data_IF_524361408561
#
_entry.id   IF_524361408561
#
_cell.length_a   1.000
_cell.length_b   1.000
_cell.length_c   1.000
_cell.angle_alpha   90.00
_cell.angle_beta   90.00
_cell.angle_gamma   90.00
#
_symmetry.space_group_name_H-M   'P 1'
#
loop_
_entity.id
_entity.type
_entity.pdbx_description
1 polymer ?
#
# COMPACT_ATOMS: atom_id res chain seq x y z
N UNK A 1 41.81 8.83 -7.92
CA UNK A 1 40.31 9.51 -7.88
C UNK A 1 39.07 8.43 -7.63
N UNK A 2 38.84 8.87 -6.40
CA UNK A 2 37.49 7.93 -5.86
C UNK A 2 36.46 8.42 -6.02
N UNK A 3 35.64 7.61 -7.17
CA UNK A 3 34.51 8.19 -7.54
C UNK A 3 33.32 8.22 -6.72
N UNK A 4 33.29 9.66 -6.13
CA UNK A 4 32.58 9.98 -4.94
C UNK A 4 30.26 9.97 -6.04
N UNK A 5 30.33 8.90 -6.62
CA UNK A 5 29.31 8.55 -7.34
C UNK A 5 28.44 9.20 -6.49
N UNK A 6 27.06 9.36 -6.44
CA UNK A 6 25.53 9.54 -5.31
C UNK A 6 25.17 8.10 -5.83
N UNK A 7 24.42 7.37 -4.92
CA UNK A 7 23.86 6.44 -5.26
C UNK A 7 22.40 7.14 -5.25
N UNK A 8 21.36 6.63 -6.18
CA UNK A 8 19.88 6.62 -6.28
C UNK A 8 18.89 6.79 -5.22
N UNK A 9 19.03 5.72 -4.05
CA UNK A 9 18.63 6.08 -2.63
C UNK A 9 18.80 7.22 -2.11
N UNK A 10 20.61 7.74 -2.15
CA UNK A 10 20.35 8.97 -1.71
C UNK A 10 19.98 10.65 -2.47
N UNK A 11 20.21 10.25 -3.76
CA UNK A 11 19.82 11.51 -4.86
C UNK A 11 17.76 11.20 -3.96
N UNK A 12 17.17 10.33 -4.15
CA UNK A 12 15.68 10.00 -3.73
C UNK A 12 15.75 11.10 -2.06
N UNK A 13 16.65 10.68 -1.22
CA UNK A 13 16.39 11.13 -0.11
C UNK A 13 17.04 12.79 -0.36
N UNK A 14 17.05 13.30 -0.88
CA UNK A 14 17.63 14.69 -1.36
C UNK A 14 16.24 15.35 -2.32
N UNK A 15 15.91 14.57 -2.98
CA UNK A 15 14.51 14.92 -3.45
C UNK A 15 13.53 15.00 -2.73
N UNK A 16 13.52 14.55 -1.84
CA UNK A 16 12.08 14.40 -0.80
C UNK A 16 12.81 15.55 0.03
N UNK A 17 14.07 16.17 0.42
CA UNK A 17 14.30 17.35 1.31
C UNK A 17 14.62 18.65 0.69
N UNK A 18 14.37 18.70 -1.19
CA UNK A 18 13.93 19.79 -1.57
C UNK A 18 12.96 19.82 -2.82
N UNK A 19 12.30 19.08 -2.45
CA UNK A 19 10.56 18.80 -2.83
C UNK A 19 10.10 20.24 -3.53
N UNK A 20 10.60 20.96 -2.80
CA UNK A 20 9.25 22.48 -2.90
C UNK A 20 10.04 23.38 -3.42
N UNK A 21 11.23 23.10 -4.13
CA UNK A 21 12.52 23.75 -5.03
C UNK A 21 12.55 22.64 -6.10
N UNK A 22 12.34 22.01 -6.60
CA UNK A 22 11.95 21.41 -7.69
C UNK A 22 10.67 21.14 -8.50
N UNK A 23 10.65 21.25 -9.81
CA UNK A 23 9.22 21.05 -10.76
C UNK A 23 9.85 20.41 -11.69
N UNK A 24 9.22 19.32 -12.21
CA UNK A 24 9.66 18.34 -13.36
C UNK A 24 8.57 18.45 -14.26
N UNK A 25 9.40 18.29 -15.57
CA UNK A 25 8.14 18.12 -16.76
C UNK A 25 7.52 16.96 -17.14
N UNK A 26 5.93 17.37 -16.58
CA UNK A 26 5.60 15.81 -16.77
C UNK A 26 5.44 15.03 -17.87
N UNK A 27 5.44 15.87 -19.28
CA UNK A 27 5.41 15.01 -20.74
C UNK A 27 6.86 13.96 -20.89
N UNK A 28 7.88 15.09 -20.52
CA UNK A 28 8.93 14.29 -20.52
C UNK A 28 8.63 12.98 -20.00
N UNK A 29 8.10 12.89 -18.40
CA UNK A 29 8.51 12.17 -17.62
C UNK A 29 7.84 11.03 -18.24
N UNK A 30 6.36 11.17 -19.04
CA UNK A 30 5.38 10.41 -19.47
C UNK A 30 5.97 9.77 -20.68
N UNK A 31 6.69 10.57 -21.90
CA UNK A 31 7.65 10.04 -22.44
C UNK A 31 8.82 8.82 -22.30
N UNK A 32 9.32 9.18 -21.29
CA UNK A 32 10.69 8.52 -20.79
C UNK A 32 9.90 7.15 -19.89
N UNK A 33 8.27 7.02 -19.18
CA UNK A 33 8.06 6.00 -18.79
C UNK A 33 7.71 4.81 -19.37
N UNK A 34 8.49 3.74 -18.71
CA UNK A 34 7.40 2.49 -19.29
C UNK A 34 7.09 1.84 -18.33
N UNK A 35 5.69 1.45 -18.56
CA UNK A 35 4.49 1.27 -17.82
C UNK A 35 4.83 -0.41 -17.26
N UNK A 36 5.11 -0.76 -15.77
CA UNK A 36 5.35 -1.76 -15.28
C UNK A 36 3.98 -2.42 -14.57
N UNK A 37 3.12 -2.39 -15.13
CA UNK A 37 2.01 -3.09 -14.71
C UNK A 37 0.82 -3.03 -15.52
N UNK A 38 -1.01 -3.63 -15.44
CA UNK A 38 -1.46 -4.03 -16.54
C UNK A 38 -2.05 -2.11 -17.06
N UNK A 39 -2.05 -1.79 -17.60
CA UNK A 39 -3.20 -1.04 -17.85
C UNK A 39 -4.58 -0.86 -17.66
N UNK A 40 -5.32 -0.24 -17.23
CA UNK A 40 -6.97 -0.44 -16.70
C UNK A 40 -7.62 0.77 -17.57
N UNK A 41 -8.62 0.28 -18.15
CA UNK A 41 -9.54 2.02 -18.87
C UNK A 41 -10.74 1.63 -17.47
N UNK A 42 -11.03 3.47 -17.73
CA UNK A 42 -11.82 3.56 -16.56
C UNK A 42 -13.72 2.87 -17.05
N UNK A 43 -14.29 2.56 -16.41
CA UNK A 43 -15.49 1.81 -16.88
C UNK A 43 -16.06 0.40 -16.10
N UNK A 44 -16.62 -0.09 -16.31
CA UNK A 44 -17.16 -2.17 -16.55
C UNK A 44 -17.90 -2.30 -18.03
N UNK A 45 -17.50 -3.64 -17.65
CA UNK A 45 -17.99 -4.10 -19.24
C UNK A 45 -19.38 -4.76 -18.82
N UNK A 46 -20.10 -4.63 -19.78
CA UNK A 46 -21.37 -5.18 -19.68
C UNK A 46 -21.76 -6.48 -20.15
N UNK A 47 -23.04 -7.15 -20.13
CA UNK A 47 -23.03 -8.55 -20.74
C UNK A 47 -21.97 -9.03 -21.94
N UNK A 48 -22.44 -8.09 -23.03
CA UNK A 48 -21.88 -8.46 -24.44
C UNK A 48 -20.58 -7.87 -24.43
N UNK A 49 -19.87 -7.63 -23.08
CA UNK A 49 -18.01 -6.71 -22.93
C UNK A 49 -18.29 -5.59 -24.03
N UNK A 50 -19.20 -4.95 -23.85
CA UNK A 50 -18.80 -3.50 -24.19
C UNK A 50 -18.22 -2.15 -23.26
N UNK A 51 -17.62 -1.63 -23.18
CA UNK A 51 -17.29 -0.56 -22.23
C UNK A 51 -18.01 0.74 -22.18
N UNK A 52 -18.90 0.32 -20.84
CA UNK A 52 -19.41 1.09 -19.89
C UNK A 52 -18.70 2.07 -19.52
N UNK A 53 -18.59 3.32 -20.08
CA UNK A 53 -17.38 4.54 -19.17
C UNK A 53 -18.56 5.04 -17.66
N UNK A 54 -17.79 5.58 -17.24
CA UNK A 54 -18.36 6.11 -16.10
C UNK A 54 -18.72 7.52 -16.69
N UNK A 55 -20.29 7.77 -15.97
CA UNK A 55 -20.93 9.31 -16.49
C UNK A 55 -20.65 10.16 -15.67
N UNK A 56 -19.01 10.73 -14.95
CA UNK A 56 -18.50 11.41 -14.84
C UNK A 56 -17.02 11.13 -15.20
N UNK A 57 -16.15 12.27 -15.58
CA UNK A 57 -14.53 12.05 -15.39
C UNK A 57 -13.77 12.90 -15.03
N UNK A 58 -12.19 13.23 -15.51
CA UNK A 58 -11.72 14.23 -14.13
C UNK A 58 -10.88 14.72 -15.49
N UNK A 59 -11.15 16.43 -14.94
CA UNK A 59 -10.19 16.97 -16.08
C UNK A 59 -9.27 18.10 -15.02
N UNK A 60 -8.49 18.09 -15.84
CA UNK A 60 -6.93 18.82 -14.68
C UNK A 60 -7.23 20.46 -14.83
N UNK A 61 -7.04 21.04 -13.21
CA UNK A 61 -7.44 22.17 -13.21
C UNK A 61 -5.87 23.17 -13.93
N UNK A 62 -5.40 22.60 -14.03
CA UNK A 62 -4.16 23.50 -14.43
C UNK A 62 -3.70 22.79 -15.51
N UNK A 63 -3.08 23.55 -16.84
CA UNK A 63 -2.75 23.12 -17.85
C UNK A 63 -1.13 22.96 -17.71
N UNK A 64 -0.66 23.36 -16.90
CA UNK A 64 0.92 23.18 -16.65
C UNK A 64 1.60 21.81 -17.01
N UNK A 65 3.00 22.71 -17.63
CA UNK A 65 3.96 21.12 -17.95
C UNK A 65 4.63 20.88 -16.88
N UNK A 66 5.06 22.03 -16.36
CA UNK A 66 5.71 21.58 -14.87
C UNK A 66 4.67 21.60 -13.86
N UNK A 67 5.05 20.30 -12.67
CA UNK A 67 4.11 20.21 -11.46
C UNK A 67 5.45 19.99 -10.47
N UNK A 68 4.60 20.11 -9.41
CA UNK A 68 5.92 19.77 -8.25
C UNK A 68 6.55 18.62 -8.02
N UNK A 69 7.52 18.09 -7.71
CA UNK A 69 8.18 16.97 -7.53
C UNK A 69 7.24 16.35 -6.58
N UNK A 70 6.91 14.72 -7.27
CA UNK A 70 6.38 13.58 -6.48
C UNK A 70 7.00 13.43 -5.11
N UNK A 71 6.16 12.33 -4.47
CA UNK A 71 6.73 11.78 -2.98
C UNK A 71 7.28 10.03 -3.81
N UNK A 72 8.44 9.83 -2.92
CA UNK A 72 9.10 8.81 -3.20
C UNK A 72 8.75 7.41 -2.48
N UNK A 73 8.13 6.92 -2.52
CA UNK A 73 8.14 5.80 -1.80
C UNK A 73 8.82 3.99 -2.29
N UNK A 74 9.45 3.65 -1.68
CA UNK A 74 10.01 2.44 -1.86
C UNK A 74 9.07 1.03 -1.36
N UNK A 75 9.01 -0.21 -2.30
CA UNK A 75 8.32 -0.73 -2.14
C UNK A 75 8.56 -1.90 -1.01
N UNK A 76 6.97 -2.51 -0.70
CA UNK A 76 7.34 -3.06 0.65
C UNK A 76 8.10 -4.55 0.85
N UNK A 77 8.19 -5.10 -0.77
CA UNK A 77 8.80 -6.41 -1.13
C UNK A 77 9.33 -6.48 -2.55
N UNK A 78 9.44 -5.61 -3.09
CA UNK A 78 10.16 -5.75 -3.82
C UNK A 78 11.37 -4.43 -4.23
N UNK A 79 12.32 -4.83 -4.95
CA UNK A 79 13.24 -3.72 -5.19
C UNK A 79 12.71 -3.08 -6.70
N UNK A 80 11.67 -1.87 -5.99
CA UNK A 80 10.54 -0.99 -6.86
C UNK A 80 10.64 0.21 -5.60
N UNK A 81 11.10 1.31 -6.90
CA UNK A 81 10.91 3.04 -5.78
C UNK A 81 9.70 3.57 -7.14
N UNK A 82 8.69 3.85 -6.52
CA UNK A 82 7.02 4.47 -7.18
C UNK A 82 7.85 6.37 -6.64
N UNK A 83 7.56 7.13 -7.86
CA UNK A 83 7.01 8.09 -7.46
C UNK A 83 5.75 8.63 -7.19
N UNK A 84 4.91 9.39 -6.69
CA UNK A 84 3.45 9.42 -6.96
C UNK A 84 3.63 11.26 -7.05
N UNK A 85 2.83 11.38 -7.96
CA UNK A 85 2.61 12.88 -8.38
C UNK A 85 1.27 12.92 -7.90
N UNK A 86 0.64 14.34 -7.36
CA UNK A 86 -0.56 14.91 -7.04
C UNK A 86 -0.62 16.06 -7.94
N UNK A 87 -1.82 16.07 -8.44
CA UNK A 87 -2.84 17.01 -9.14
C UNK A 87 -3.73 17.30 -9.03
N UNK A 88 -4.34 18.30 -8.99
CA UNK A 88 -5.52 18.80 -9.09
C UNK A 88 -6.63 18.82 -9.82
N UNK A 89 -8.15 17.59 -9.85
CA UNK A 89 -8.62 18.01 -10.96
C UNK A 89 -10.29 18.08 -10.78
N UNK A 90 -10.89 18.68 -11.55
CA UNK A 90 -12.29 19.12 -11.06
C UNK A 90 -12.92 17.50 -11.60
N UNK A 91 -14.40 17.36 -11.42
CA UNK A 91 -15.30 16.37 -11.91
C UNK A 91 -16.34 17.12 -13.09
N UNK A 92 -16.49 16.27 -14.29
CA UNK A 92 -16.99 16.72 -15.44
C UNK A 92 -18.02 15.26 -15.85
N UNK A 93 -19.19 16.35 -16.48
CA UNK A 93 -20.00 14.76 -16.60
C UNK A 93 -19.12 14.31 -18.55
N UNK A 94 -19.37 13.38 -18.43
CA UNK A 94 -18.57 12.54 -19.46
C UNK A 94 -19.08 12.78 -20.95
N UNK A 95 -20.61 13.34 -20.60
CA UNK A 95 -21.39 13.48 -22.22
C UNK A 95 -21.00 14.89 -22.65
N UNK A 96 -21.00 16.12 -22.40
CA UNK A 96 -21.00 17.67 -22.47
C UNK A 96 -19.97 18.61 -21.75
N UNK A 97 -19.27 17.74 -21.02
CA UNK A 97 -17.95 18.09 -20.15
C UNK A 97 -18.48 18.86 -18.72
N UNK A 98 -19.67 19.32 -18.92
CA UNK A 98 -20.13 20.20 -17.61
C UNK A 98 -19.68 20.25 -16.28
N UNK A 99 -18.93 21.01 -15.54
CA UNK A 99 -18.30 20.54 -14.30
C UNK A 99 -19.46 20.25 -13.10
N UNK A 100 -19.20 19.32 -12.30
CA UNK A 100 -19.94 18.98 -11.17
C UNK A 100 -18.84 19.88 -10.07
N UNK A 101 -19.70 20.92 -9.26
CA UNK A 101 -19.29 21.82 -8.61
C UNK A 101 -19.23 21.40 -7.08
N UNK A 102 -20.49 20.50 -6.82
CA UNK A 102 -20.99 20.63 -5.51
C UNK A 102 -20.81 19.07 -5.43
N UNK A 103 -21.21 18.32 -4.35
CA UNK A 103 -21.44 16.73 -3.85
C UNK A 103 -21.94 16.64 -2.32
N UNK A 104 -23.25 16.37 -2.20
CA UNK A 104 -23.93 16.69 -0.64
C UNK A 104 -22.88 17.10 0.27
N UNK A 105 -22.95 18.77 -0.50
CA UNK A 105 -21.82 19.78 0.52
C UNK A 105 -20.81 19.72 0.58
N UNK A 106 -20.04 19.13 -0.40
CA UNK A 106 -18.52 19.23 -0.40
C UNK A 106 -18.47 19.59 -1.74
N UNK A 107 -17.45 20.93 -1.87
CA UNK A 107 -16.73 21.36 -3.15
C UNK A 107 -16.08 20.26 -3.57
N UNK A 108 -16.19 19.34 -5.28
CA UNK A 108 -15.73 18.64 -5.76
C UNK A 108 -14.98 19.41 -7.16
N UNK A 109 -14.46 20.66 -7.08
CA UNK A 109 -13.99 21.60 -8.36
C UNK A 109 -12.75 21.24 -7.70
N UNK A 110 -11.67 20.95 -6.95
CA UNK A 110 -10.77 20.92 -6.51
C UNK A 110 -9.85 19.65 -6.09
N UNK A 111 -10.00 18.48 -6.58
CA UNK A 111 -10.42 16.85 -6.02
C UNK A 111 -8.60 16.83 -6.18
N UNK A 112 -8.11 15.68 -5.92
CA UNK A 112 -6.61 15.30 -5.39
C UNK A 112 -6.76 13.87 -6.56
N UNK A 113 -5.56 13.96 -7.73
CA UNK A 113 -5.61 12.68 -8.13
C UNK A 113 -4.36 12.50 -8.16
N UNK A 114 -4.12 11.07 -8.27
CA UNK A 114 -2.88 10.39 -7.51
C UNK A 114 -2.34 9.59 -8.98
N UNK A 115 -1.03 9.71 -9.72
CA UNK A 115 -0.36 9.54 -10.48
C UNK A 115 0.91 8.92 -9.90
N UNK A 116 1.50 7.33 -10.21
CA UNK A 116 2.53 6.50 -9.93
C UNK A 116 3.05 6.12 -10.46
N UNK A 117 4.32 6.90 -10.90
CA UNK A 117 5.56 6.50 -12.14
C UNK A 117 6.69 5.67 -11.14
N UNK A 118 6.95 4.59 -11.87
CA UNK A 118 7.60 3.44 -11.07
C UNK A 118 9.38 4.38 -12.13
N UNK A 119 10.05 4.57 -10.49
CA UNK A 119 11.25 5.13 -11.39
C UNK A 119 12.75 3.84 -11.34
N UNK A 120 12.23 3.05 -10.10
CA UNK A 120 13.00 1.64 -10.08
C UNK A 120 11.98 0.87 -10.23
N UNK A 121 12.35 -0.82 -11.45
CA UNK A 121 11.29 -1.83 -11.78
C UNK A 121 11.97 -2.79 -11.34
N UNK A 122 12.18 -3.38 -9.60
CA UNK A 122 12.85 -4.66 -9.76
C UNK A 122 14.18 -4.80 -10.11
N UNK A 123 15.07 -3.62 -9.50
CA UNK A 123 16.22 -3.66 -9.53
C UNK A 123 17.09 -2.96 -10.40
N UNK A 124 15.76 -2.43 -11.73
CA UNK A 124 16.20 -1.76 -12.56
C UNK A 124 16.02 -0.36 -12.93
N UNK A 125 16.61 0.45 -13.50
CA UNK A 125 15.99 2.09 -13.98
C UNK A 125 15.39 1.77 -15.03
N UNK A 126 13.85 2.29 -14.43
CA UNK A 126 12.84 2.51 -15.75
C UNK A 126 12.87 3.86 -16.29
N UNK A 127 13.00 4.94 -15.43
CA UNK A 127 13.27 6.05 -15.87
C UNK A 127 14.47 6.82 -15.78
N UNK A 128 15.12 6.94 -17.15
CA UNK A 128 16.80 7.23 -17.30
C UNK A 128 17.00 8.55 -16.89
N UNK A 129 15.80 9.55 -17.09
CA UNK A 129 16.32 11.18 -16.78
C UNK A 129 15.45 11.78 -16.48
N UNK A 130 15.14 12.95 -15.62
CA UNK A 130 13.97 14.09 -15.35
C UNK A 130 14.57 15.09 -15.96
N UNK A 131 13.84 16.01 -16.75
CA UNK A 131 13.47 17.41 -16.97
C UNK A 131 13.39 17.83 -15.77
N UNK A 132 13.63 18.90 -15.37
CA UNK A 132 13.53 19.52 -14.62
C UNK A 132 13.91 21.36 -14.15
N UNK A 133 13.11 22.08 -13.22
CA UNK A 133 13.46 23.59 -12.75
C UNK A 133 13.53 23.57 -11.75
N UNK A 134 15.13 24.15 -11.44
CA UNK A 134 15.32 24.12 -9.94
C UNK A 134 15.23 26.14 -9.71
N UNK A 135 14.72 25.99 -8.55
CA UNK A 135 14.43 27.17 -7.46
C UNK A 135 15.78 27.83 -6.83
N UNK A 136 16.27 26.83 -6.01
CA UNK A 136 17.06 26.85 -4.91
C UNK A 136 18.47 26.56 -5.81
N UNK A 137 19.45 27.41 -5.58
CA UNK A 137 20.97 27.42 -6.02
C UNK A 137 21.16 26.15 -5.13
N UNK A 138 21.04 26.37 -3.66
CA UNK A 138 21.80 25.18 -2.75
C UNK A 138 21.46 23.66 -3.27
N UNK A 139 20.30 23.72 -3.90
CA UNK A 139 19.77 22.14 -4.35
C UNK A 139 21.22 22.31 -6.06
N UNK A 140 20.88 23.32 -6.71
CA UNK A 140 21.85 23.16 -8.16
C UNK A 140 22.96 22.24 -8.13
N UNK A 141 23.71 23.50 -6.61
CA UNK A 141 25.01 23.31 -6.45
C UNK A 141 25.43 21.64 -6.11
N UNK A 142 24.43 21.24 -4.76
CA UNK A 142 24.59 19.85 -4.71
C UNK A 142 24.46 18.83 -5.74
N UNK A 143 23.45 19.26 -6.72
CA UNK A 143 23.67 18.06 -7.52
C UNK A 143 24.49 18.05 -8.87
N UNK A 144 25.21 19.53 -8.76
CA UNK A 144 25.89 19.63 -9.65
C UNK A 144 27.34 18.88 -8.76
N UNK A 145 27.47 19.02 -8.00
CA UNK A 145 28.80 18.69 -7.39
C UNK A 145 28.65 16.99 -7.50
N UNK A 146 27.60 16.48 -6.71
CA UNK A 146 27.42 14.66 -7.39
C UNK A 146 27.47 14.62 -8.78
N UNK A 147 27.70 15.55 -9.53
CA UNK A 147 27.80 15.66 -11.52
C UNK A 147 26.53 14.90 -11.69
N UNK A 148 25.08 14.63 -11.23
CA UNK A 148 23.86 14.34 -11.65
C UNK A 148 23.39 15.04 -12.80
N UNK A 149 23.51 16.31 -12.63
CA UNK A 149 23.66 17.59 -13.47
C UNK A 149 24.22 17.83 -14.20
N UNK A 150 24.07 18.21 -15.71
CA UNK A 150 25.64 18.81 -16.86
C UNK A 150 25.00 20.00 -16.56
N UNK A 151 25.54 21.21 -15.80
CA UNK A 151 24.73 22.78 -16.28
C UNK A 151 26.06 23.63 -15.50
N UNK A 152 26.83 24.52 -16.34
CA UNK A 152 27.78 25.37 -15.68
C UNK A 152 27.22 26.99 -14.81
N UNK A 153 26.27 27.31 -15.02
CA UNK A 153 26.04 28.27 -14.01
C UNK A 153 24.27 28.02 -13.89
N UNK A 154 23.74 28.71 -12.61
CA UNK A 154 22.33 28.65 -12.10
C UNK A 154 22.21 29.44 -12.61
N UNK A 155 20.43 29.04 -13.16
CA UNK A 155 19.63 29.61 -13.70
C UNK A 155 18.20 29.04 -13.63
N UNK A 156 17.53 30.07 -12.67
CA UNK A 156 16.01 29.69 -12.38
C UNK A 156 14.72 29.88 -13.42
N UNK A 157 15.33 30.21 -14.67
CA UNK A 157 14.21 30.13 -15.51
C UNK A 157 14.59 29.07 -16.88
N UNK A 158 15.95 28.70 -16.20
CA UNK A 158 16.44 27.26 -17.07
C UNK A 158 15.45 25.70 -16.94
N UNK A 159 15.80 25.18 -18.18
CA UNK A 159 15.51 23.96 -17.76
C UNK A 159 16.96 23.14 -17.52
N UNK A 160 16.86 22.23 -16.78
CA UNK A 160 18.12 21.16 -16.64
C UNK A 160 17.44 19.45 -16.89
N UNK A 161 18.69 18.61 -16.89
CA UNK A 161 18.27 17.11 -16.71
C UNK A 161 19.15 16.86 -15.82
N UNK A 162 18.49 15.90 -14.92
CA UNK A 162 18.96 15.26 -13.86
C UNK A 162 18.65 13.68 -14.61
N UNK A 163 20.35 13.39 -14.22
CA UNK A 163 20.67 12.32 -14.97
C UNK A 163 20.46 10.74 -13.73
N UNK A 164 19.45 9.49 -14.12
CA UNK A 164 19.46 8.82 -13.22
C UNK A 164 19.84 7.27 -13.44
N UNK A 165 20.30 7.32 -15.03
CA UNK A 165 20.90 6.35 -15.51
C UNK A 165 22.16 6.40 -15.10
N UNK A 166 22.92 4.53 -14.94
CA UNK A 166 23.76 4.46 -14.42
C UNK A 166 24.47 4.61 -12.94
N UNK A 167 23.45 5.75 -12.33
CA UNK A 167 23.60 5.58 -10.75
C UNK A 167 23.61 4.15 -10.06
N UNK A 168 24.55 4.35 -9.18
CA UNK A 168 24.68 3.11 -8.19
C UNK A 168 22.74 2.93 -7.33
N UNK A 169 22.56 1.43 -7.37
CA UNK A 169 20.85 1.58 -7.17
C UNK A 169 21.31 0.93 -5.21
N UNK A 170 22.53 0.53 -4.80
CA UNK A 170 22.99 0.31 -3.83
C UNK A 170 24.16 1.22 -3.36
N UNK A 171 23.83 1.72 -2.26
CA UNK A 171 25.20 2.75 -1.38
C UNK A 171 26.22 1.55 -1.05
N UNK A 172 27.69 2.02 -0.96
CA UNK A 172 29.00 1.21 -0.95
C UNK A 172 29.24 0.59 0.61
N UNK A 173 27.95 1.67 1.95
CA UNK A 173 28.21 1.73 3.29
C UNK A 173 27.30 1.24 3.89
N UNK A 174 26.11 1.07 2.78
CA UNK A 174 24.77 0.64 3.48
C UNK A 174 24.55 -0.19 4.56
N UNK A 175 24.35 0.17 6.10
CA UNK A 175 23.82 -0.58 7.14
C UNK A 175 22.75 -0.53 7.21
N UNK A 176 22.07 -2.09 7.26
CA UNK A 176 20.34 -2.30 7.56
C UNK A 176 19.95 -2.57 9.17
N UNK A 177 19.22 -2.01 9.36
CA UNK A 177 18.26 -2.46 10.72
C UNK A 177 18.41 -3.76 10.76
N UNK A 178 17.99 -4.43 11.90
CA UNK A 178 17.85 -5.41 12.62
C UNK A 178 16.58 -5.81 12.55
N UNK A 179 15.89 -6.95 11.83
CA UNK A 179 14.27 -7.12 11.51
C UNK A 179 14.04 -8.65 12.37
N UNK A 180 15.13 -8.78 13.59
CA UNK A 180 14.28 -9.88 14.61
C UNK A 180 12.92 -9.07 15.28
N UNK A 181 11.72 -9.78 15.29
CA UNK A 181 10.78 -9.47 16.16
C UNK A 181 9.82 -8.47 15.28
N UNK A 182 10.28 -7.54 14.40
CA UNK A 182 9.67 -6.78 13.69
C UNK A 182 8.50 -7.39 12.94
N UNK A 183 8.23 -8.64 12.52
CA UNK A 183 7.24 -9.15 12.02
C UNK A 183 5.98 -9.34 13.04
N UNK A 184 6.15 -9.73 14.13
CA UNK A 184 4.80 -9.90 15.14
C UNK A 184 4.50 -8.60 15.32
N UNK A 185 4.98 -7.69 15.57
CA UNK A 185 4.41 -6.42 15.67
C UNK A 185 3.90 -5.68 14.61
N UNK A 186 4.42 -6.18 13.50
CA UNK A 186 3.43 -5.73 12.23
C UNK A 186 2.13 -6.43 11.77
N UNK A 187 1.98 -7.65 12.27
CA UNK A 187 1.53 -8.81 12.49
C UNK A 187 0.35 -8.38 13.66
N UNK A 188 0.95 -7.90 15.07
CA UNK A 188 -0.57 -7.25 15.82
C UNK A 188 -0.94 -6.07 15.10
N UNK A 189 -0.38 -5.25 14.38
CA UNK A 189 -0.81 -3.80 13.98
C UNK A 189 -1.99 -4.22 12.51
N UNK A 190 -1.41 -5.07 12.16
CA UNK A 190 -2.15 -5.27 10.85
C UNK A 190 -3.40 -6.17 11.17
N UNK A 191 -3.25 -7.13 12.28
CA UNK A 191 -4.52 -7.34 12.79
C UNK A 191 -5.61 -6.45 12.94
N UNK A 192 -5.68 -5.76 13.97
CA UNK A 192 -5.94 -4.20 14.31
C UNK A 192 -6.38 -3.78 13.44
N UNK A 193 -5.62 -3.15 12.62
CA UNK A 193 -5.87 -2.37 11.51
C UNK A 193 -6.93 -3.07 10.70
N UNK A 194 -6.83 -4.49 10.59
CA UNK A 194 -8.03 -4.82 9.56
C UNK A 194 -9.41 -5.10 10.29
N UNK A 195 -9.81 -5.28 11.79
CA UNK A 195 -10.70 -5.23 12.19
C UNK A 195 -11.31 -3.78 11.99
N UNK A 196 -10.59 -2.86 12.68
CA UNK A 196 -10.81 -1.26 12.57
C UNK A 196 -11.67 -0.75 11.09
N UNK A 197 -10.70 -1.51 10.46
CA UNK A 197 -11.19 -0.91 8.49
C UNK A 197 -12.38 -1.85 8.14
N UNK A 198 -12.56 -2.97 8.82
CA UNK A 198 -13.63 -3.57 8.58
C UNK A 198 -14.41 -3.36 9.21
N UNK A 199 -14.46 -2.41 10.50
CA UNK A 199 -15.86 -1.75 11.21
C UNK A 199 -15.99 -0.47 10.53
N UNK A 200 -14.79 0.33 9.88
CA UNK A 200 -15.74 1.41 9.32
C UNK A 200 -15.63 1.53 8.51
N UNK A 201 -16.17 0.63 7.30
CA UNK A 201 -16.08 0.17 6.04
C UNK A 201 -17.33 1.22 5.28
N UNK A 202 -18.35 1.48 6.84
CA UNK A 202 -19.60 1.92 6.00
C UNK A 202 -19.93 3.10 6.58
N UNK A 203 -18.96 3.95 7.88
CA UNK A 203 -18.78 4.38 9.18
C UNK A 203 -17.58 5.52 8.82
N UNK A 204 -18.25 6.91 9.30
CA UNK A 204 -17.38 8.30 8.98
C UNK A 204 -17.59 8.78 10.12
N UNK A 205 -16.44 9.45 10.52
CA UNK A 205 -16.48 10.38 11.58
C UNK A 205 -16.99 11.77 11.04
N UNK A 206 -16.79 11.82 9.94
CA UNK A 206 -16.48 13.62 9.00
C UNK A 206 -18.56 13.59 8.59
N UNK A 207 -18.97 12.07 7.57
CA UNK A 207 -19.79 12.51 6.77
C UNK A 207 -20.90 11.98 7.42
N UNK A 208 -22.58 11.85 7.19
CA UNK A 208 -23.70 10.36 7.39
C UNK A 208 -24.06 10.18 6.41
N UNK A 209 -24.72 9.13 6.72
CA UNK A 209 -24.99 8.08 5.55
C UNK A 209 -25.16 8.28 4.08
N UNK A 210 -26.48 9.17 3.95
CA UNK A 210 -26.98 10.09 2.62
C UNK A 210 -26.03 10.36 2.22
N UNK A 211 -24.78 11.40 2.74
CA UNK A 211 -23.94 11.99 2.34
C UNK A 211 -22.53 10.79 1.31
N UNK A 212 -22.35 9.80 2.22
CA UNK A 212 -21.85 8.53 1.77
C UNK A 212 -22.34 7.80 0.51
N UNK A 213 -23.65 8.02 0.54
CA UNK A 213 -24.20 6.69 -0.33
C UNK A 213 -24.91 7.85 -2.01
N UNK A 214 -24.48 9.42 -1.49
CA UNK A 214 -24.22 10.71 -2.38
C UNK A 214 -23.24 9.92 -3.10
N UNK A 215 -22.02 10.41 -1.88
CA UNK A 215 -20.57 10.15 -2.86
C UNK A 215 -20.20 8.76 -3.08
N UNK A 216 -20.46 8.04 -3.13
CA UNK A 216 -20.52 6.76 -4.23
C UNK A 216 -21.21 6.90 -5.24
N UNK A 217 -22.28 7.57 -6.04
CA UNK A 217 -22.92 7.63 -6.70
C UNK A 217 -22.33 8.75 -8.00
N UNK A 218 -21.19 9.40 -7.11
CA UNK A 218 -20.50 10.69 -7.66
C UNK A 218 -19.10 9.76 -8.13
N UNK A 219 -18.73 8.08 -7.33
CA UNK A 219 -17.63 8.00 -7.46
C UNK A 219 -16.30 8.50 -6.75
N UNK A 220 -16.78 8.90 -5.56
CA UNK A 220 -15.79 9.33 -4.49
C UNK A 220 -15.99 8.04 -3.02
N UNK A 221 -14.96 8.08 -2.38
CA UNK A 221 -14.70 7.65 -1.20
C UNK A 221 -15.53 8.41 0.05
N UNK A 222 -15.67 7.80 1.04
CA UNK A 222 -15.61 8.46 2.21
C UNK A 222 -14.45 9.44 2.38
N UNK A 223 -13.11 9.27 2.09
CA UNK A 223 -12.35 9.93 2.38
C UNK A 223 -12.20 11.07 1.01
N UNK A 224 -12.68 11.00 -0.01
CA UNK A 224 -13.06 11.87 -0.51
C UNK A 224 -12.20 11.98 -1.89
N UNK A 225 -11.19 10.57 -2.34
CA UNK A 225 -10.73 10.29 -3.28
C UNK A 225 -11.79 9.68 -4.47
N UNK A 226 -11.15 9.78 -5.25
CA UNK A 226 -11.98 10.22 -7.03
C UNK A 226 -11.58 8.25 -6.99
N UNK A 227 -12.66 7.35 -6.80
CA UNK A 227 -12.90 6.13 -7.30
C UNK A 227 -13.68 5.09 -8.11
N UNK A 228 -12.87 5.51 -9.87
CA UNK A 228 -13.98 5.43 -10.99
C UNK A 228 -13.80 3.70 -10.73
N UNK A 229 -15.01 2.98 -11.42
CA UNK A 229 -14.68 1.65 -11.45
C UNK A 229 -13.72 1.66 -12.84
N UNK A 230 -12.93 0.31 -12.60
CA UNK A 230 -11.75 0.00 -14.27
C UNK A 230 -11.99 -1.25 -14.42
N UNK A 231 -11.50 -1.16 -15.85
CA UNK A 231 -11.46 -3.25 -16.17
C UNK A 231 -10.29 -2.79 -16.94
N UNK A 232 -9.60 -3.72 -17.70
CA UNK A 232 -9.19 -4.44 -18.02
C UNK A 232 -9.03 -3.98 -19.69
N UNK A 233 -8.00 -3.70 -20.30
CA UNK A 233 -8.07 -3.18 -21.44
C UNK A 233 -8.40 -4.48 -22.76
N UNK A 234 -8.31 -6.26 -21.81
CA UNK A 234 -8.40 -7.37 -22.49
C UNK A 234 -9.36 -7.83 -21.77
N UNK A 235 -9.87 -8.65 -22.12
CA UNK A 235 -11.17 -9.64 -21.73
C UNK A 235 -10.32 -11.10 -21.66
N UNK A 236 -9.41 -11.54 -22.15
CA UNK A 236 -8.63 -13.00 -22.66
C UNK A 236 -7.05 -12.58 -22.29
N UNK A 237 -6.38 -13.13 -20.92
CA UNK A 237 -4.94 -12.74 -20.92
C UNK A 237 -4.14 -13.53 -21.64
N UNK A 238 -4.70 -14.66 -22.88
CA UNK A 238 -3.96 -15.29 -23.12
C UNK A 238 -3.83 -15.05 -24.77
N UNK A 239 -4.77 -14.55 -24.99
CA UNK A 239 -5.17 -13.48 -26.50
C UNK A 239 -3.89 -12.47 -26.30
N UNK A 240 -4.61 -11.67 -25.32
CA UNK A 240 -3.31 -10.19 -25.06
C UNK A 240 -2.04 -10.73 -25.15
N UNK A 241 -1.37 -11.51 -24.51
CA UNK A 241 -0.33 -11.68 -24.57
C UNK A 241 0.03 -12.43 -25.86
N UNK A 242 -0.16 -13.63 -26.55
CA UNK A 242 -0.05 -14.27 -27.97
C UNK A 242 -0.10 -12.77 -28.90
N UNK A 243 -0.94 -11.81 -28.85
CA UNK A 243 -0.60 -10.77 -30.29
C UNK A 243 -0.04 -9.31 -29.43
N UNK A 244 0.48 -9.56 -28.08
CA UNK A 244 1.89 -8.78 -27.54
C UNK A 244 1.06 -7.27 -26.84
N UNK A 245 -0.21 -7.27 -26.34
CA UNK A 245 -0.52 -6.06 -25.67
C UNK A 245 -0.15 -5.89 -24.43
N UNK A 246 -0.14 -7.09 -23.76
CA UNK A 246 0.60 -7.14 -22.51
C UNK A 246 1.67 -8.66 -23.14
N UNK A 247 2.94 -8.22 -22.02
CA UNK A 247 4.03 -8.49 -21.78
C UNK A 247 4.05 -9.42 -20.36
N UNK A 248 5.03 -10.39 -20.31
CA UNK A 248 5.47 -10.66 -18.25
C UNK A 248 6.86 -10.16 -18.64
N UNK A 249 7.44 -10.44 -16.91
CA UNK A 249 8.57 -10.22 -16.58
C UNK A 249 8.43 -11.21 -15.78
N UNK A 250 9.42 -11.73 -14.70
CA UNK A 250 9.91 -12.38 -13.24
C UNK A 250 10.08 -11.03 -12.21
N UNK A 251 9.61 -11.09 -11.41
CA UNK A 251 9.44 -10.37 -10.04
C UNK A 251 9.98 -10.94 -9.14
N UNK A 252 11.60 -10.44 -8.36
CA UNK A 252 11.73 -11.37 -7.16
C UNK A 252 11.07 -10.44 -6.05
N UNK A 253 9.99 -11.30 -4.97
CA UNK A 253 9.39 -11.23 -3.76
C UNK A 253 10.45 -11.16 -2.78
N UNK A 254 10.45 -10.47 -1.93
CA UNK A 254 11.01 -10.82 -0.59
C UNK A 254 10.19 -10.13 0.39
N UNK A 255 9.71 -11.27 1.11
CA UNK A 255 8.92 -11.06 2.41
C UNK A 255 9.48 -11.29 3.49
N UNK A 256 9.03 -10.85 4.37
CA UNK A 256 9.50 -10.93 6.31
C UNK A 256 8.71 -11.46 6.95
N UNK A 257 9.11 -12.94 7.54
CA UNK A 257 7.70 -13.49 7.98
C UNK A 257 8.45 -13.87 9.97
N UNK A 258 7.68 -14.59 10.20
CA UNK A 258 8.81 -15.72 11.53
C UNK A 258 8.51 -17.11 11.33
N UNK A 259 9.09 -17.65 12.13
CA UNK A 259 9.39 -19.18 12.16
C UNK A 259 7.66 -19.80 12.11
N UNK A 260 7.09 -19.08 12.45
CA UNK A 260 5.22 -20.07 12.40
C UNK A 260 4.54 -19.17 11.42
N UNK A 261 4.95 -18.12 10.26
CA UNK A 261 3.89 -17.28 9.63
C UNK A 261 4.94 -16.89 8.52
N UNK A 262 4.46 -16.76 7.53
CA UNK A 262 5.62 -16.80 6.62
C UNK A 262 5.79 -15.22 5.86
N UNK A 263 4.85 -14.76 6.36
CA UNK A 263 4.50 -13.20 5.67
C UNK A 263 3.12 -12.84 6.23
N UNK A 264 2.90 -11.38 6.01
CA UNK A 264 1.59 -10.85 6.23
C UNK A 264 0.41 -11.20 5.52
N UNK A 265 0.79 -11.77 4.42
CA UNK A 265 -0.37 -12.29 3.33
C UNK A 265 -0.88 -13.22 3.95
N UNK A 266 -0.74 -13.88 4.72
CA UNK A 266 -1.13 -15.96 5.61
C UNK A 266 -2.33 -15.23 6.38
N UNK A 267 -2.36 -13.99 7.12
CA UNK A 267 -3.23 -13.17 7.38
C UNK A 267 -4.83 -13.41 7.01
N UNK A 268 -6.01 -14.29 7.09
CA UNK A 268 -7.53 -13.77 6.34
C UNK A 268 -8.06 -12.13 6.64
N UNK A 269 -8.71 -11.92 6.26
CA UNK A 269 -9.49 -10.51 6.29
C UNK A 269 -10.25 -10.98 7.95
N UNK A 270 -10.48 -9.63 8.50
CA UNK A 270 -11.09 -9.87 9.72
C UNK A 270 -12.80 -10.65 9.67
N UNK A 271 -13.18 -10.28 8.17
CA UNK A 271 -14.69 -10.80 8.38
C UNK A 271 -14.70 -12.00 7.87
N UNK A 272 -13.23 -12.67 7.20
CA UNK A 272 -12.91 -14.16 6.83
C UNK A 272 -12.42 -14.73 8.38
N UNK A 273 -12.15 -14.10 9.42
CA UNK A 273 -11.74 -14.55 10.67
C UNK A 273 -12.81 -14.51 11.28
N UNK A 274 -13.42 -13.53 11.69
CA UNK A 274 -14.56 -13.73 12.61
C UNK A 274 -15.73 -14.53 12.14
N UNK A 275 -16.02 -14.36 10.51
CA UNK A 275 -16.56 -15.97 10.20
C UNK A 275 -16.72 -17.26 10.30
N UNK A 276 -15.32 -17.63 10.56
CA UNK A 276 -14.67 -18.78 10.54
C UNK A 276 -14.43 -19.04 12.34
N UNK A 277 -14.53 -18.26 13.48
CA UNK A 277 -14.05 -18.56 14.78
C UNK A 277 -15.18 -18.09 15.42
N UNK A 278 -15.70 -16.97 15.02
CA UNK A 278 -17.62 -16.63 15.87
C UNK A 278 -18.22 -16.75 15.64
N UNK A 279 -19.46 -16.33 15.93
CA UNK A 279 -20.95 -16.52 15.86
C UNK A 279 -21.63 -15.10 16.16
N UNK A 280 -22.57 -14.46 15.96
CA UNK A 280 -23.21 -13.23 16.47
C UNK A 280 -24.49 -13.79 16.26
N UNK A 281 -25.08 -13.55 17.58
CA UNK A 281 -26.62 -13.98 17.78
C UNK A 281 -27.07 -12.51 18.50
N UNK A 282 -28.74 -12.43 18.23
CA UNK A 282 -29.37 -11.63 18.65
C UNK A 282 -29.47 -12.11 20.06
N UNK A 283 -29.83 -10.89 20.99
CA UNK A 283 -29.93 -11.05 22.69
C UNK A 283 -31.42 -11.28 23.10
N UNK A 284 -32.06 -10.91 22.32
CA UNK A 284 -33.51 -11.33 22.90
C UNK A 284 -33.97 -12.72 21.89
N UNK A 285 -33.59 -12.67 20.44
CA UNK A 285 -34.33 -14.09 20.10
C UNK A 285 -33.03 -15.23 20.09
N UNK A 286 -32.10 -14.68 20.69
CA UNK A 286 -30.91 -16.41 20.34
C UNK A 286 -30.51 -16.61 18.67
N UNK A 287 -31.27 -15.62 18.20
CA UNK A 287 -31.17 -16.39 16.43
C UNK A 287 -29.67 -15.96 16.13
N UNK A 288 -29.22 -17.06 15.71
CA UNK A 288 -27.71 -16.77 15.03
C UNK A 288 -27.51 -16.27 13.46
N UNK A 289 -27.09 -15.38 13.47
CA UNK A 289 -26.63 -14.54 12.43
C UNK A 289 -25.70 -15.32 11.44
N UNK A 290 -25.78 -15.96 9.92
CA UNK A 290 -25.41 -17.00 8.78
C UNK A 290 -24.16 -16.64 8.57
N UNK A 291 -23.92 -15.23 8.39
CA UNK A 291 -22.77 -14.44 8.03
C UNK A 291 -22.54 -13.59 8.62
N UNK A 292 -22.09 -13.25 9.84
CA UNK A 292 -21.61 -12.11 10.58
C UNK A 292 -20.74 -10.94 9.69
N UNK A 293 -20.45 -9.97 9.92
CA UNK A 293 -19.14 -8.96 9.56
C UNK A 293 -19.35 -8.04 10.83
N UNK A 294 -18.41 -7.02 10.59
CA UNK A 294 -17.65 -6.66 11.77
C UNK A 294 -18.71 -4.78 11.33
N UNK A 295 -19.12 -4.85 10.80
CA UNK A 295 -20.33 -3.70 10.71
C UNK A 295 -21.30 -3.79 11.88
N UNK A 296 -21.95 -5.15 11.72
CA UNK A 296 -23.10 -5.72 12.93
C UNK A 296 -22.67 -5.72 14.23
N UNK A 297 -21.04 -5.65 14.58
CA UNK A 297 -20.21 -6.46 15.79
C UNK A 297 -20.88 -5.37 17.33
N UNK A 298 -21.01 -4.15 16.78
CA UNK A 298 -21.30 -2.94 18.08
C UNK A 298 -22.85 -2.70 17.94
N UNK A 299 -23.56 -3.51 17.46
CA UNK A 299 -25.15 -3.51 17.32
C UNK A 299 -26.02 -4.32 18.82
N UNK A 300 -26.73 -2.87 19.42
CA UNK A 300 -26.92 -3.00 20.75
C UNK A 300 -27.57 -4.51 21.27
N UNK A 301 -28.71 -4.52 19.90
CA UNK A 301 -29.11 -6.09 19.96
C UNK A 301 -28.18 -7.42 19.73
N UNK A 302 -26.83 -7.05 19.40
CA UNK A 302 -26.30 -8.26 18.99
C UNK A 302 -24.84 -8.77 19.84
N UNK A 303 -25.12 -9.66 19.72
CA UNK A 303 -24.04 -10.62 20.87
C UNK A 303 -23.23 -11.47 20.26
N UNK A 304 -21.50 -11.50 20.66
CA UNK A 304 -20.87 -12.22 20.15
C UNK A 304 -20.67 -13.27 21.09
N UNK A 305 -20.06 -14.39 20.15
CA UNK A 305 -19.83 -15.71 21.14
C UNK A 305 -18.85 -16.55 20.33
N UNK A 306 -17.37 -17.55 20.83
CA UNK A 306 -16.87 -18.10 20.06
C UNK A 306 -17.91 -19.46 19.20
N UNK A 307 -17.40 -19.75 18.12
CA UNK A 307 -18.13 -20.51 17.31
C UNK A 307 -17.53 -21.93 17.47
N UNK A 308 -18.44 -23.01 17.99
CA UNK A 308 -17.92 -24.48 18.29
C UNK A 308 -17.64 -24.87 17.05
N UNK A 309 -16.08 -25.33 16.56
CA UNK A 309 -15.38 -25.94 15.53
C UNK A 309 -15.37 -27.28 15.96
N UNK A 310 -15.89 -27.83 14.64
CA UNK A 310 -15.58 -29.26 14.50
C UNK A 310 -13.90 -29.50 14.69
N UNK A 311 -14.66 -31.06 14.83
CA UNK A 311 -13.00 -31.86 14.46
C UNK A 311 -12.07 -31.86 13.71
N UNK A 312 -12.93 -31.77 12.43
CA UNK A 312 -12.17 -31.77 11.23
C UNK A 312 -11.60 -29.60 11.09
N UNK A 313 -11.95 -29.13 11.69
CA UNK A 313 -10.94 -27.82 11.75
C UNK A 313 -9.77 -27.83 11.81
N UNK A 314 -9.05 -27.71 11.32
CA UNK A 314 -7.30 -27.49 11.89
C UNK A 314 -7.39 -25.85 12.02
N UNK A 315 -7.01 -25.93 13.52
CA UNK A 315 -6.37 -24.62 13.87
C UNK A 315 -5.05 -24.68 13.19
N UNK A 316 -4.60 -22.97 12.81
CA UNK A 316 -2.97 -22.97 12.43
C UNK A 316 -2.59 -21.61 13.42
N UNK A 317 -0.69 -21.62 13.14
CA UNK A 317 -0.18 -20.78 13.84
C UNK A 317 -1.10 -18.80 13.43
N UNK A 318 -1.46 -19.02 12.64
CA UNK A 318 -2.17 -17.88 12.12
C UNK A 318 -3.75 -17.45 12.79
N UNK A 319 -4.75 -18.64 13.07
CA UNK A 319 -5.58 -18.67 14.19
C UNK A 319 -5.10 -18.47 15.42
N UNK A 320 -4.11 -19.05 15.73
CA UNK A 320 -3.65 -18.92 17.42
C UNK A 320 -3.52 -17.31 17.27
N UNK A 321 -2.30 -16.94 16.95
CA UNK A 321 -2.12 -15.61 16.90
C UNK A 321 -3.09 -14.61 16.65
N UNK A 322 -4.59 -14.30 15.72
CA UNK A 322 -4.82 -13.71 15.87
C UNK A 322 -5.98 -13.74 16.67
N UNK A 323 -6.13 -14.66 17.19
CA UNK A 323 -7.34 -15.24 18.28
C UNK A 323 -7.58 -14.16 19.67
N UNK A 324 -6.33 -13.87 20.29
CA UNK A 324 -6.40 -12.81 21.53
C UNK A 324 -6.43 -12.13 20.95
N UNK A 325 -6.19 -11.67 20.05
CA UNK A 325 -6.30 -9.85 19.76
C UNK A 325 -7.89 -9.92 19.17
N UNK A 326 -8.13 -10.39 18.36
CA UNK A 326 -9.84 -10.58 18.46
C UNK A 326 -10.56 -10.96 19.84
N UNK A 327 -10.04 -11.65 20.92
CA UNK A 327 -11.14 -12.09 21.25
C UNK A 327 -10.88 -10.88 22.56
N UNK A 328 -9.45 -9.64 23.08
CA UNK A 328 -9.63 -8.81 23.21
C UNK A 328 -10.42 -7.57 22.52
N UNK A 329 -10.46 -7.58 21.45
CA UNK A 329 -10.86 -6.26 20.74
C UNK A 329 -12.88 -6.33 21.30
N UNK A 330 -13.02 -7.70 21.08
CA UNK A 330 -14.64 -8.43 20.71
C UNK A 330 -15.27 -7.84 22.38
N UNK A 331 -14.42 -8.42 23.35
CA UNK A 331 -14.40 -8.12 24.78
C UNK A 331 -15.03 -9.51 25.52
N UNK A 332 -14.32 -10.43 24.64
CA UNK A 332 -14.63 -11.96 24.83
C UNK A 332 -13.70 -12.50 26.06
N UNK A 333 -12.47 -11.74 25.50
CA UNK A 333 -11.42 -11.87 26.94
C UNK A 333 -10.43 -10.39 27.33
N UNK A 334 -10.28 -10.48 28.51
CA UNK A 334 -9.09 -8.77 28.76
C UNK A 334 -7.81 -9.23 28.97
N UNK A 335 -7.67 -9.79 27.34
CA UNK A 335 -5.59 -9.84 28.04
C UNK A 335 -4.87 -8.83 27.92
N UNK A 336 -5.87 -7.32 27.37
CA UNK A 336 -5.03 -6.61 27.05
C UNK A 336 -4.14 -5.82 25.95
N UNK A 337 -4.15 -6.86 24.90
CA UNK A 337 -3.58 -6.84 23.90
C UNK A 337 -3.42 -5.71 23.16
N UNK A 338 -4.57 -5.21 23.04
CA UNK A 338 -5.44 -4.10 21.85
C UNK A 338 -5.02 -2.56 22.63
N UNK A 339 -5.22 -2.97 24.11
CA UNK A 339 -4.89 -1.70 24.62
C UNK A 339 -3.23 -1.31 24.42
N UNK A 340 -2.43 -2.43 24.48
CA UNK A 340 -1.28 -2.19 24.38
C UNK A 340 -0.47 -2.19 23.15
N UNK A 341 -1.05 -2.44 22.28
CA UNK A 341 -1.03 -1.88 20.62
C UNK A 341 -1.50 -0.92 20.53
N UNK A 342 -2.46 -0.21 21.00
CA UNK A 342 -3.16 0.97 20.83
C UNK A 342 -1.92 2.22 21.45
N UNK A 343 -1.41 2.27 22.55
CA UNK A 343 -0.79 2.79 23.64
C UNK A 343 0.64 3.00 23.07
N UNK A 344 0.82 1.72 22.19
CA UNK A 344 2.48 1.61 21.37
C UNK A 344 2.53 2.61 20.30
N UNK A 345 1.12 2.78 19.48
CA UNK A 345 1.24 3.99 18.26
C UNK A 345 0.53 5.18 18.98
N UNK A 346 0.66 5.40 20.24
CA UNK A 346 0.09 6.55 20.79
C UNK A 346 -1.29 7.22 20.37
N UNK A 347 -2.15 6.43 20.39
CA UNK A 347 -3.92 5.89 20.14
C UNK A 347 -4.22 5.86 21.26
N UNK A 348 -4.04 6.87 22.26
CA UNK A 348 -4.64 6.92 23.69
C UNK A 348 -5.84 6.85 23.58
N UNK A 349 -7.40 7.09 23.45
CA UNK A 349 -8.14 7.87 23.27
C UNK A 349 -8.91 6.11 23.09
N UNK A 350 -8.72 5.75 22.11
CA UNK A 350 -9.34 4.42 21.72
C UNK A 350 -8.96 3.79 22.68
N UNK A 351 -7.54 3.38 23.18
CA UNK A 351 -7.32 2.49 24.42
C UNK A 351 -8.11 3.09 25.93
N UNK A 352 -8.26 4.11 25.98
CA UNK A 352 -9.31 4.75 27.09
C UNK A 352 -10.57 4.03 27.00
N UNK A 353 -11.10 4.21 25.87
CA UNK A 353 -13.09 3.91 25.56
C UNK A 353 -13.12 2.82 25.80
N UNK A 354 -11.78 1.37 24.79
CA UNK A 354 -11.63 0.56 25.82
C UNK A 354 -12.06 0.06 26.88
N UNK A 355 -11.18 0.63 27.64
CA UNK A 355 -10.99 0.75 29.41
C UNK A 355 -12.21 0.77 30.00
N UNK A 356 -12.56 1.92 29.41
CA UNK A 356 -14.14 2.60 30.21
C UNK A 356 -15.22 1.59 29.46
N UNK A 357 -15.12 0.95 28.37
CA UNK A 357 -16.50 0.37 28.07
C UNK A 357 -16.20 -1.19 28.93
N UNK A 358 -14.87 -1.72 28.82
CA UNK A 358 -14.89 -2.65 30.11
C UNK A 358 -15.18 -2.51 31.51
N UNK A 359 -15.53 -1.02 31.91
CA UNK A 359 -15.97 -0.66 33.73
C UNK A 359 -17.72 -0.42 32.99
N UNK A 360 -18.45 -0.98 32.21
CA UNK A 360 -19.66 -0.77 31.98
C UNK A 360 -20.11 0.54 31.74
N UNK A 361 -19.17 1.66 31.16
CA UNK A 361 -19.57 3.06 30.90
C UNK A 361 -20.13 3.06 29.40
N UNK A 362 -21.45 3.39 28.71
CA UNK A 362 -22.13 3.57 27.43
C UNK A 362 -21.34 4.82 26.80
N UNK A 363 -20.89 4.18 25.60
CA UNK A 363 -20.14 5.15 24.69
C UNK A 363 -20.64 5.57 23.45
N UNK A 364 -21.07 6.65 23.08
CA UNK A 364 -21.66 6.53 21.85
C UNK A 364 -21.18 6.25 20.65
N UNK A 365 -21.82 6.37 19.93
CA UNK A 365 -21.23 5.15 18.25
C UNK A 365 -20.17 6.55 17.59
N UNK A 366 -20.60 7.51 17.73
CA UNK A 366 -20.28 8.77 16.79
C UNK A 366 -18.83 8.88 17.62
N UNK A 367 -18.43 8.98 19.03
CA UNK A 367 -17.36 8.61 19.99
C UNK A 367 -16.61 7.49 19.50
N UNK A 368 -17.09 6.89 19.33
CA UNK A 368 -16.28 4.98 18.93
C UNK A 368 -15.56 5.37 17.65
N UNK A 369 -16.42 5.80 16.40
CA UNK A 369 -16.38 5.84 15.07
C UNK A 369 -15.38 7.23 14.99
N UNK A 370 -15.05 7.89 15.71
CA UNK A 370 -13.95 9.54 15.53
C UNK A 370 -12.42 8.44 16.38
N UNK A 371 -12.50 7.92 17.18
CA UNK A 371 -11.33 7.25 17.92
C UNK A 371 -11.22 5.90 17.31
N UNK A 372 -12.11 5.46 16.54
CA UNK A 372 -11.42 4.25 15.70
C UNK A 372 -10.78 4.53 14.29
N UNK A 373 -11.21 5.89 13.85
CA UNK A 373 -10.73 6.75 12.62
C UNK A 373 -9.43 7.00 12.81
N UNK A 374 -9.40 7.50 13.83
CA UNK A 374 -8.14 7.85 14.34
C UNK A 374 -7.07 7.24 14.71
N UNK A 375 -7.38 6.07 15.25
CA UNK A 375 -6.55 5.54 15.57
C UNK A 375 -5.88 4.22 14.60
N UNK A 376 -6.86 4.29 13.27
CA UNK A 376 -6.53 3.65 12.12
C UNK A 376 -5.41 3.68 11.56
N UNK A 377 -5.71 5.37 11.28
CA UNK A 377 -4.42 6.61 10.66
C UNK A 377 -3.13 5.84 11.28
N UNK A 378 -2.93 6.55 12.51
CA UNK A 378 -2.22 6.31 13.60
C UNK A 378 -1.51 4.75 13.44
N UNK A 379 -2.24 3.80 13.72
CA UNK A 379 -1.61 2.54 13.05
C UNK A 379 -0.90 2.27 11.71
N UNK A 380 -1.86 2.89 10.89
CA UNK A 380 -1.39 2.87 9.21
C UNK A 380 0.37 3.67 9.13
N UNK A 381 0.38 4.87 9.92
CA UNK A 381 1.42 5.48 9.81
C UNK A 381 2.55 4.97 10.32
N UNK A 382 2.42 3.99 11.29
CA UNK A 382 3.24 3.63 12.55
C UNK A 382 3.85 2.19 11.39
N UNK A 383 3.17 1.53 10.49
CA UNK A 383 3.84 0.66 9.85
C UNK A 383 4.43 1.01 7.97
N UNK A 384 4.26 1.92 8.04
CA UNK A 384 4.65 2.66 6.79
C UNK A 384 5.89 3.47 7.23
N UNK A 385 6.42 4.02 8.81
CA UNK A 385 7.50 4.41 9.17
C UNK A 385 8.38 3.19 9.58
N UNK A 386 7.66 2.27 10.26
CA UNK A 386 9.31 0.51 10.14
C UNK A 386 9.07 0.05 8.94
N UNK A 387 8.63 0.02 8.21
CA UNK A 387 8.95 -0.23 6.32
C UNK A 387 9.94 0.93 5.73
N UNK A 388 9.60 2.05 5.69
CA UNK A 388 10.88 2.83 5.03
C UNK A 388 11.90 3.08 6.18
N UNK A 389 11.99 2.79 7.44
CA UNK A 389 13.01 2.96 7.75
C UNK A 389 13.92 1.51 7.77
N UNK A 390 13.52 0.65 8.06
CA UNK A 390 13.77 -0.99 8.68
C UNK A 390 13.62 -2.12 6.97
N UNK A 391 12.59 -2.16 6.73
CA UNK A 391 12.07 -3.06 6.01
C UNK A 391 12.47 -2.76 4.29
N UNK A 392 11.86 -1.55 3.86
CA UNK A 392 12.25 -1.48 2.27
C UNK A 392 13.53 -0.95 2.07
N UNK A 393 14.29 -0.80 2.67
CA UNK A 393 15.59 -0.40 2.28
C UNK A 393 16.49 -1.98 1.72
N UNK A 394 16.00 -2.79 2.99
CA UNK A 394 16.61 -4.15 2.75
C UNK A 394 16.11 -4.96 1.72
N UNK A 395 14.64 -4.93 1.70
CA UNK A 395 14.21 -5.46 0.51
C UNK A 395 14.80 -5.05 -0.79
N UNK A 396 15.09 -3.80 -1.02
CA UNK A 396 15.38 -2.90 -2.09
C UNK A 396 17.07 -3.55 -2.39
N UNK A 397 17.96 -3.55 -1.61
CA UNK A 397 19.07 -4.45 -1.76
C UNK A 397 18.98 -5.76 -1.80
N UNK A 398 18.35 -6.38 -1.35
CA UNK A 398 18.67 -7.65 -1.57
C UNK A 398 17.85 -7.81 -2.81
N UNK A 399 17.18 -7.29 -3.30
CA UNK A 399 16.29 -7.50 -4.94
C UNK A 399 16.93 -6.82 -5.65
N UNK A 400 18.18 -5.86 -5.77
CA UNK A 400 19.41 -5.30 -6.71
C UNK A 400 20.62 -6.41 -6.61
N UNK A 401 20.38 -6.95 -5.49
CA UNK A 401 22.17 -7.58 -5.69
C UNK A 401 21.92 -9.05 -6.01
N UNK A 402 20.52 -9.62 -5.39
CA UNK A 402 20.36 -10.71 -5.30
C UNK A 402 21.50 -11.70 -3.79
N UNK A 403 21.43 -10.58 -3.14
CA UNK A 403 22.62 -10.97 -1.93
C UNK A 403 21.97 -10.66 -0.81
N UNK A 404 21.93 -11.48 0.25
CA UNK A 404 21.42 -10.76 1.39
C UNK A 404 22.85 -9.80 1.68
N UNK A 405 22.90 -8.71 2.47
CA UNK A 405 24.15 -7.76 3.70
C UNK A 405 24.55 -8.73 4.28
N UNK A 406 25.87 -8.64 3.88
CA UNK A 406 27.04 -8.88 4.77
C UNK A 406 26.99 -9.14 6.29
N UNK A 407 26.21 -8.17 7.09
CA UNK A 407 25.83 -8.42 8.12
C UNK A 407 25.00 -9.18 8.62
N UNK A 408 24.05 -9.75 7.46
CA UNK A 408 23.51 -10.97 7.70
C UNK A 408 23.77 -12.56 7.41
N UNK A 409 24.57 -13.49 8.17
CA UNK A 409 25.07 -14.29 8.39
C UNK A 409 23.80 -15.64 7.98
N UNK A 410 23.04 -15.53 7.43
CA UNK A 410 22.02 -16.70 7.46
C UNK A 410 22.51 -17.45 6.03
N UNK A 411 22.00 -18.98 6.72
CA UNK A 411 22.28 -20.29 5.75
C UNK A 411 20.88 -20.13 4.38
N UNK A 412 21.23 -20.27 3.61
CA UNK A 412 19.71 -20.49 2.48
C UNK A 412 19.56 -21.79 2.76
N UNK A 413 17.58 -21.94 2.81
CA UNK A 413 17.23 -23.28 3.01
C UNK A 413 16.16 -22.95 1.35
N UNK A 414 15.67 -24.66 1.01
CA UNK A 414 14.77 -24.54 0.46
C UNK A 414 13.32 -24.66 1.34
N UNK A 415 12.58 -24.83 0.61
CA UNK A 415 10.89 -24.77 1.23
C UNK A 415 10.88 -26.21 2.50
N UNK A 416 11.75 -27.12 1.40
CA UNK A 416 11.40 -28.63 2.17
C UNK A 416 12.16 -28.91 3.32
N UNK A 417 12.88 -27.96 3.52
CA UNK A 417 14.52 -27.69 4.58
C UNK A 417 13.87 -26.99 5.55
N UNK A 418 12.84 -25.63 4.72
CA UNK A 418 12.46 -24.77 5.72
C UNK A 418 11.15 -25.37 6.50
N UNK A 419 10.35 -26.22 6.28
CA UNK A 419 8.96 -26.72 6.08
C UNK A 419 9.58 -28.49 7.56
N UNK A 420 10.40 -28.66 7.32
CA UNK A 420 11.19 -29.91 8.35
C UNK A 420 11.94 -28.90 9.30
N UNK A 421 12.30 -27.80 9.14
CA UNK A 421 12.66 -26.92 10.67
C UNK A 421 11.85 -26.39 11.08
N UNK A 422 10.75 -25.91 10.34
CA UNK A 422 9.53 -24.90 10.59
C UNK A 422 8.10 -25.52 10.52
N UNK A 423 7.75 -26.17 11.08
CA UNK A 423 6.52 -27.21 10.30
C UNK A 423 5.42 -26.53 10.58
N UNK A 424 5.18 -25.06 11.22
CA UNK A 424 4.24 -24.84 10.70
C UNK A 424 4.07 -23.56 10.05
N UNK A 425 4.85 -23.09 8.97
CA UNK A 425 4.99 -22.29 7.74
C UNK A 425 4.38 -23.28 6.85
N UNK A 426 3.70 -22.04 5.73
CA UNK A 426 2.71 -22.52 4.90
C UNK A 426 2.83 -22.16 3.63
N UNK A 427 3.48 -22.71 2.61
CA UNK A 427 3.91 -22.01 1.51
C UNK A 427 2.94 -22.26 0.07
N UNK A 428 2.76 -21.64 -0.42
CA UNK A 428 1.89 -20.92 -2.12
C UNK A 428 2.48 -21.73 -2.77
N UNK A 429 2.55 -21.84 -4.21
CA UNK A 429 3.04 -22.82 -5.25
C UNK A 429 4.40 -21.81 -5.41
N UNK A 430 4.28 -20.58 -5.27
CA UNK A 430 5.66 -19.51 -5.78
C UNK A 430 6.15 -19.59 -4.99
N UNK A 431 5.96 -19.98 -3.58
CA UNK A 431 7.20 -19.73 -2.34
C UNK A 431 7.99 -21.15 -2.34
N UNK A 432 6.90 -22.11 -2.98
CA UNK A 432 8.00 -23.50 -2.92
C UNK A 432 8.95 -23.80 -3.83
N UNK A 433 9.20 -22.70 -4.53
CA UNK A 433 10.14 -22.66 -5.17
C UNK A 433 11.26 -21.64 -5.15
N UNK A 434 10.36 -21.18 -3.46
CA UNK A 434 11.81 -20.18 -2.73
C UNK A 434 12.78 -20.01 -2.26
N UNK A 435 13.99 -19.26 -1.71
CA UNK A 435 15.03 -19.35 -1.12
C UNK A 435 14.72 -18.74 0.45
N UNK A 436 14.76 -19.55 1.45
CA UNK A 436 15.13 -18.93 2.88
C UNK A 436 15.58 -18.61 3.47
N UNK A 437 15.60 -17.52 4.75
CA UNK A 437 16.93 -17.15 5.57
C UNK A 437 16.63 -17.06 6.58
N UNK A 438 16.67 -17.97 7.51
CA UNK A 438 16.33 -17.85 9.26
C UNK A 438 17.32 -16.59 9.94
N UNK A 439 16.81 -15.13 10.12
CA UNK A 439 17.64 -14.53 10.97
C UNK A 439 16.75 -13.78 12.36
N UNK A 440 17.47 -14.75 13.17
CA UNK A 440 16.87 -14.16 14.98
C UNK A 440 15.85 -15.60 14.58
N UNK A 441 14.50 -14.49 15.05
CA UNK A 441 13.40 -14.96 15.07
C UNK A 441 12.62 -14.56 13.60
N UNK A 442 12.75 -14.26 12.89
CA UNK A 442 12.52 -13.99 11.56
C UNK A 442 13.25 -14.79 10.36
N UNK A 443 12.29 -14.75 9.19
CA UNK A 443 12.58 -15.55 8.23
C UNK A 443 12.51 -14.65 6.77
N UNK A 444 13.31 -14.18 6.40
CA UNK A 444 13.53 -13.73 4.82
C UNK A 444 13.14 -14.65 3.84
N UNK A 445 12.28 -14.51 3.11
CA UNK A 445 11.74 -15.64 1.81
C UNK A 445 12.11 -14.46 0.49
N UNK A 446 12.60 -15.17 -0.02
CA UNK A 446 13.20 -14.85 -1.46
C UNK A 446 12.30 -16.06 -2.25
N UNK A 447 11.36 -15.24 -3.50
CA UNK A 447 11.08 -16.11 -4.45
C UNK A 447 10.35 -15.61 -5.36
N UNK A 448 10.24 -15.97 -6.99
CA UNK A 448 10.03 -15.28 -8.13
C UNK A 448 8.54 -15.24 -8.27
N UNK A 449 7.86 -14.27 -9.21
CA UNK A 449 6.40 -14.35 -9.37
C UNK A 449 6.33 -13.72 -10.87
N UNK A 450 5.73 -14.64 -11.73
CA UNK A 450 5.57 -13.88 -13.13
C UNK A 450 4.49 -12.48 -12.93
N UNK A 451 4.78 -11.27 -13.24
CA UNK A 451 4.26 -10.02 -13.48
C UNK A 451 3.91 -9.71 -15.09
N UNK A 452 2.40 -9.25 -14.82
CA UNK A 452 2.33 -9.10 -16.10
C UNK A 452 2.35 -7.09 -16.58
N UNK A 453 2.92 -6.79 -17.76
CA UNK A 453 2.48 -5.43 -17.81
C UNK A 453 1.96 -5.18 -19.42
N UNK A 454 1.21 -3.98 -19.90
CA UNK A 454 0.61 -3.59 -20.60
C UNK A 454 2.31 -2.71 -21.79
N UNK A 455 2.38 -3.53 -23.06
CA UNK A 455 3.13 -2.67 -24.00
C UNK A 455 2.49 -1.05 -24.30
N UNK A 456 3.57 -0.72 -24.53
CA UNK A 456 3.37 0.83 -25.29
C UNK A 456 3.23 0.49 -26.70
N UNK A 457 1.69 0.02 -27.28
CA UNK A 457 1.56 -0.15 -28.38
C UNK A 457 1.54 1.14 -28.98
N UNK A 458 2.40 1.40 -30.13
CA UNK A 458 2.66 2.88 -30.55
C UNK A 458 0.70 3.15 -31.11
N UNK A 459 0.28 4.08 -30.40
CA UNK A 459 -1.18 4.68 -30.91
C UNK A 459 -1.14 5.86 -29.85
N UNK A 460 -1.42 6.77 -31.13
CA UNK A 460 -1.47 8.04 -31.05
C UNK A 460 -1.38 8.71 -29.52
N UNK A 461 -1.21 9.81 -29.45
CA UNK A 461 -1.43 10.95 -28.11
C UNK A 461 -3.19 10.84 -27.96
N UNK A 462 -3.99 10.49 -27.65
CA UNK A 462 -5.26 10.50 -26.60
C UNK A 462 -5.16 11.51 -25.52
N UNK A 463 -5.57 13.18 -25.99
CA UNK A 463 -5.54 14.31 -25.00
C UNK A 463 -6.22 13.59 -24.02
#
# INVERSE_FOLDING_TARGET
MRNNQISLPELIKFFAEYRNNIIINIKHLQENYQRTGIKRLKGVRDEKGELLQPWLQTEYIDNAEYIGMGEFQFNRNTATINMLIKRKVKLTKSEDKTPTLEVAGLLVNDLNSFNNYTIVSDGKINIKSLQVKISSKKAFDWLKEKGVLDAENFDFHAEYTIQLDNLPLVASNSSYSNIDGLFNQLAEIKVLTSIISAYLKKESDVFIAPQLDEFKKHYLSKNTYINFPTTNEYTNIHEALVNGTLDSRLSYKIDIGSQDILNLSKFPSANKFLNRMYRLYDKETGEIIIKPNFEMVFNENLAVRHRLLSSRTKITKVDEFMKPIFDDFLGLDQNGIVIDILKKVGADILAQLFQEKQTGKQISKEEMVAALSAANTKLEKYVENIYQDKISPLVFYIGCTGLLPDEIKAKPMTAEEAAAKYPNLQFSKNEQEGTFFAVGNSIISIYVKTEYYSKLISVGIDN
#
